data_IF_227492171645
#
_entry.id   IF_227492171645
#
_cell.length_a   1.000
_cell.length_b   1.000
_cell.length_c   1.000
_cell.angle_alpha   90.00
_cell.angle_beta   90.00
_cell.angle_gamma   90.00
#
_symmetry.space_group_name_H-M   'P 1'
#
loop_
_entity.id
_entity.type
_entity.pdbx_description
1 polymer ?
#
# COMPACT_ATOMS: atom_id res chain seq x y z
N UNK A 1 -13.59 4.63 -22.40
CA UNK A 1 -15.12 4.74 -22.02
C UNK A 1 -14.88 4.23 -20.72
N UNK A 2 -14.77 5.26 -19.60
CA UNK A 2 -14.69 4.23 -18.10
C UNK A 2 -15.96 5.13 -17.58
N UNK A 3 -16.86 4.02 -16.93
CA UNK A 3 -18.07 4.28 -15.95
C UNK A 3 -17.88 6.19 -15.67
N UNK A 4 -19.08 6.28 -15.64
CA UNK A 4 -18.38 7.98 -14.55
C UNK A 4 -18.09 7.39 -13.26
N UNK A 5 -19.06 6.65 -12.63
CA UNK A 5 -18.80 6.13 -11.45
C UNK A 5 -17.39 6.01 -10.69
N UNK A 6 -16.71 5.29 -11.29
CA UNK A 6 -15.18 5.04 -11.22
C UNK A 6 -14.37 6.39 -11.01
N UNK A 7 -14.43 7.24 -12.27
CA UNK A 7 -14.22 8.82 -11.74
C UNK A 7 -14.57 9.71 -10.59
N UNK A 8 -15.99 9.53 -10.40
CA UNK A 8 -16.17 10.24 -9.10
C UNK A 8 -15.90 9.47 -7.85
N UNK A 9 -15.89 8.14 -7.82
CA UNK A 9 -15.32 7.86 -6.73
C UNK A 9 -13.89 8.16 -6.25
N UNK A 10 -13.35 7.89 -7.60
CA UNK A 10 -11.82 8.77 -7.54
C UNK A 10 -11.60 10.24 -7.34
N UNK A 11 -12.75 10.97 -7.85
CA UNK A 11 -12.51 12.53 -7.05
C UNK A 11 -13.13 12.37 -5.64
N UNK A 12 -14.21 11.81 -5.51
CA UNK A 12 -14.32 11.63 -3.92
C UNK A 12 -13.50 10.73 -2.87
N UNK A 13 -12.73 10.28 -3.18
CA UNK A 13 -11.28 9.70 -2.24
C UNK A 13 -10.14 10.34 -2.88
N UNK A 14 -10.04 11.27 -3.81
CA UNK A 14 -8.82 12.31 -3.73
C UNK A 14 -9.12 13.79 -2.94
N UNK A 15 -10.56 13.98 -3.05
CA UNK A 15 -10.70 15.27 -2.31
C UNK A 15 -11.28 15.14 -0.86
N UNK A 16 -11.52 13.93 0.13
CA UNK A 16 -11.23 13.55 1.42
C UNK A 16 -10.13 13.44 2.00
N UNK A 17 -8.96 12.59 1.05
CA UNK A 17 -7.98 12.03 1.25
C UNK A 17 -6.69 13.39 1.04
N UNK A 18 -7.47 14.37 0.69
CA UNK A 18 -5.95 15.88 0.82
C UNK A 18 -4.67 15.46 0.42
N UNK A 19 -4.29 14.02 -0.66
CA UNK A 19 -3.51 13.45 -1.67
C UNK A 19 -2.36 12.46 -0.43
N UNK A 20 -3.08 12.42 0.75
CA UNK A 20 -2.59 11.74 1.86
C UNK A 20 -2.87 9.75 1.22
N UNK A 21 -1.55 9.58 1.20
CA UNK A 21 -1.86 7.57 0.43
C UNK A 21 -2.65 7.12 1.43
N UNK A 22 -2.01 6.95 3.18
CA UNK A 22 -2.73 6.12 3.92
C UNK A 22 -4.33 6.64 4.04
N UNK A 23 -4.94 7.89 3.72
CA UNK A 23 -6.36 8.22 3.91
C UNK A 23 -7.13 7.61 2.37
N UNK A 24 -6.56 7.82 1.09
CA UNK A 24 -6.53 7.17 -0.20
C UNK A 24 -7.04 5.64 0.06
N UNK A 25 -6.23 4.76 0.91
CA UNK A 25 -6.18 3.34 0.82
C UNK A 25 -7.20 3.02 1.71
N UNK A 26 -7.14 3.81 3.07
CA UNK A 26 -8.46 3.36 3.96
C UNK A 26 -9.84 4.26 3.92
N UNK A 27 -10.02 5.40 2.50
CA UNK A 27 -11.36 5.47 2.01
C UNK A 27 -11.70 4.38 1.10
N UNK A 28 -10.75 3.91 0.27
CA UNK A 28 -11.00 2.97 -0.08
C UNK A 28 -11.78 1.41 -0.07
N UNK A 29 -10.73 1.16 1.24
CA UNK A 29 -11.58 0.12 1.97
C UNK A 29 -12.90 0.02 2.45
N UNK A 30 -12.95 1.58 2.95
CA UNK A 30 -14.43 1.58 3.44
C UNK A 30 -15.36 1.79 2.04
N UNK A 31 -15.10 2.40 1.57
CA UNK A 31 -15.89 1.94 -0.16
C UNK A 31 -15.94 0.57 -0.85
N UNK A 32 -15.12 -0.35 -0.07
CA UNK A 32 -14.73 -1.74 -0.65
C UNK A 32 -15.78 -1.95 0.38
N UNK A 33 -16.29 -2.05 1.32
CA UNK A 33 -16.68 -2.54 2.44
C UNK A 33 -18.27 -2.60 2.28
N UNK A 34 -18.76 -0.71 1.94
CA UNK A 34 -19.80 -0.69 1.89
C UNK A 34 -20.97 -0.99 0.36
N UNK A 35 -19.49 -0.91 -0.66
CA UNK A 35 -20.68 -2.17 -1.51
C UNK A 35 -20.04 -3.57 -1.88
N UNK A 36 -19.87 -3.78 -1.27
CA UNK A 36 -19.78 -5.17 -0.89
C UNK A 36 -20.54 -5.97 -0.45
N UNK A 37 -20.89 -4.86 0.73
CA UNK A 37 -22.47 -5.16 1.46
C UNK A 37 -23.43 -6.54 0.54
N UNK A 38 -23.96 -7.53 0.94
CA UNK A 38 -25.26 -8.02 0.16
C UNK A 38 -24.76 -8.47 -1.03
N UNK A 39 -23.61 -8.42 -1.63
CA UNK A 39 -23.68 -9.52 -3.00
C UNK A 39 -22.96 -10.61 -2.43
N UNK A 40 -22.80 -12.00 -3.64
CA UNK A 40 -22.08 -12.80 -3.19
C UNK A 40 -20.48 -12.96 -3.55
N UNK A 41 -19.68 -13.39 -3.13
CA UNK A 41 -18.37 -13.07 -2.85
C UNK A 41 -17.91 -13.07 -4.34
N UNK A 42 -18.52 -14.03 -5.40
CA UNK A 42 -18.03 -13.53 -7.14
C UNK A 42 -18.43 -12.40 -7.75
N UNK A 43 -19.76 -11.98 -6.79
CA UNK A 43 -20.27 -10.58 -7.91
C UNK A 43 -19.29 -9.64 -7.43
N UNK A 44 -19.22 -9.63 -6.14
CA UNK A 44 -18.44 -8.47 -5.09
C UNK A 44 -17.27 -8.38 -5.48
N UNK A 45 -16.21 -9.22 -5.85
CA UNK A 45 -15.36 -9.08 -6.40
C UNK A 45 -15.19 -8.47 -7.67
N UNK A 46 -16.38 -8.84 -8.42
CA UNK A 46 -16.03 -8.23 -10.01
C UNK A 46 -16.87 -7.15 -9.75
N UNK A 47 -17.48 -6.66 -8.82
CA UNK A 47 -18.21 -5.14 -8.90
C UNK A 47 -17.08 -3.96 -8.42
N UNK A 48 -16.82 -4.61 -6.97
CA UNK A 48 -15.44 -3.93 -6.78
C UNK A 48 -14.45 -3.59 -6.88
N UNK A 49 -13.69 -5.09 -7.25
CA UNK A 49 -12.70 -4.82 -8.22
C UNK A 49 -12.71 -3.87 -9.68
N UNK A 50 -13.79 -3.59 -10.48
CA UNK A 50 -13.74 -2.73 -11.71
C UNK A 50 -13.93 -1.47 -10.97
N UNK A 51 -14.87 -0.71 -9.57
CA UNK A 51 -14.67 0.15 -9.59
C UNK A 51 -13.29 1.25 -8.67
N UNK A 52 -12.99 0.15 -8.04
CA UNK A 52 -12.52 0.76 -6.59
C UNK A 52 -10.62 0.11 -7.00
N UNK A 53 -10.45 -0.83 -7.81
CA UNK A 53 -9.00 -0.68 -8.13
C UNK A 53 -8.24 0.16 -9.10
N UNK A 54 -9.24 0.72 -10.00
CA UNK A 54 -8.54 2.36 -10.78
C UNK A 54 -7.82 3.05 -9.87
N UNK A 55 -9.01 3.10 -9.12
CA UNK A 55 -9.15 4.28 -7.84
C UNK A 55 -7.73 4.26 -6.95
N UNK A 56 -7.29 3.08 -6.63
CA UNK A 56 -6.39 3.03 -5.59
C UNK A 56 -5.08 3.21 -6.94
N UNK A 57 -5.00 2.16 -8.13
CA UNK A 57 -3.94 2.15 -8.75
C UNK A 57 -3.52 4.16 -9.23
N UNK A 58 -4.78 4.74 -9.72
CA UNK A 58 -4.40 6.36 -9.82
C UNK A 58 -4.13 6.71 -8.84
N UNK A 59 -4.51 7.23 -8.18
CA UNK A 59 -4.09 7.92 -6.74
C UNK A 59 -3.37 7.41 -5.78
N UNK A 60 -3.09 6.20 -6.26
CA UNK A 60 -1.99 5.63 -5.66
C UNK A 60 -0.46 5.89 -6.52
N UNK A 61 -0.35 6.10 -7.63
CA UNK A 61 0.79 6.35 -8.61
C UNK A 61 0.69 7.99 -8.19
N UNK A 62 0.09 8.84 -8.81
CA UNK A 62 0.34 10.27 -8.42
C UNK A 62 0.60 10.55 -7.12
N UNK A 63 0.03 9.63 -6.24
CA UNK A 63 1.26 10.20 -4.91
C UNK A 63 2.12 9.20 -4.55
N UNK A 64 2.82 8.63 -5.45
CA UNK A 64 4.20 7.69 -5.69
C UNK A 64 4.33 6.46 -5.09
N UNK A 65 3.06 6.28 -4.86
CA UNK A 65 2.58 4.82 -4.53
C UNK A 65 2.52 3.93 -5.68
N UNK A 66 3.63 3.14 -6.18
CA UNK A 66 3.64 2.12 -7.18
C UNK A 66 3.67 0.71 -7.06
N UNK A 67 2.53 0.02 -6.80
CA UNK A 67 2.14 -1.24 -6.49
C UNK A 67 2.07 -2.22 -6.96
N UNK A 68 2.28 -3.67 -6.92
CA UNK A 68 1.54 -4.57 -8.31
C UNK A 68 0.23 -4.62 -7.96
N UNK A 69 -0.17 -4.66 -9.72
CA UNK A 69 -1.66 -4.84 -9.49
C UNK A 69 -2.20 -5.75 -8.73
N UNK A 70 -1.93 -7.19 -8.66
CA UNK A 70 -2.15 -8.42 -7.89
C UNK A 70 -2.88 -7.84 -5.99
N UNK A 71 -1.76 -6.92 -5.56
CA UNK A 71 -1.73 -6.55 -4.56
C UNK A 71 -3.08 -5.48 -4.10
N UNK A 72 -3.02 -4.42 -5.47
CA UNK A 72 -4.24 -3.97 -5.46
C UNK A 72 -5.57 -4.59 -5.89
N UNK A 73 -5.80 -5.71 -6.51
CA UNK A 73 -7.04 -6.93 -6.44
C UNK A 73 -6.81 -7.40 -5.13
N UNK A 74 -6.00 -8.09 -4.78
CA UNK A 74 -6.08 -8.39 -3.21
C UNK A 74 -6.57 -7.55 -2.35
N UNK A 75 -6.55 -5.99 -2.35
CA UNK A 75 -6.77 -4.93 -1.61
C UNK A 75 -8.44 -4.83 -1.28
N UNK A 76 -9.08 -4.84 -2.43
CA UNK A 76 -9.84 -4.72 -2.61
C UNK A 76 -11.54 -6.22 -2.43
N UNK A 77 -10.54 -7.37 -2.96
CA UNK A 77 -10.89 -8.35 -2.49
C UNK A 77 -11.25 -8.92 -0.91
N UNK A 78 -9.75 -8.92 -0.53
CA UNK A 78 -10.35 -8.80 0.97
C UNK A 78 -11.34 -8.04 1.89
N UNK A 79 -11.11 -7.06 1.34
CA UNK A 79 -11.98 -5.53 2.12
C UNK A 79 -13.75 -6.27 1.67
N UNK A 80 -14.02 -6.81 0.02
CA UNK A 80 -15.30 -7.27 -0.41
C UNK A 80 -15.58 -8.62 0.63
N UNK A 81 -14.83 -9.29 0.63
CA UNK A 81 -14.88 -10.63 1.61
C UNK A 81 -15.07 -10.27 3.60
N UNK A 82 -14.58 -9.30 3.57
CA UNK A 82 -15.00 -8.62 5.01
C UNK A 82 -15.77 -7.72 5.15
N UNK A 83 -16.65 -7.71 3.83
CA UNK A 83 -18.04 -6.90 4.14
C UNK A 83 -18.72 -8.04 4.11
N UNK A 84 -19.30 -8.97 4.04
CA UNK A 84 -20.31 -10.34 4.05
C UNK A 84 -19.93 -10.96 5.51
N UNK A 85 -18.88 -10.47 6.61
CA UNK A 85 -18.98 -11.05 7.97
C UNK A 85 -19.27 -9.97 8.64
N UNK A 86 -19.25 -8.47 8.10
CA UNK A 86 -20.17 -7.04 9.11
C UNK A 86 -21.12 -7.19 9.36
N UNK A 87 -21.44 -7.12 10.38
CA UNK A 87 -23.03 -6.82 10.59
C UNK A 87 -23.63 -5.52 10.17
N UNK A 88 -25.17 -5.14 9.56
CA UNK A 88 -25.84 -6.56 9.68
C UNK A 88 -25.78 -7.67 8.80
N UNK A 89 -24.84 -7.66 7.58
CA UNK A 89 -25.00 -9.04 6.62
C UNK A 89 -24.68 -9.75 7.06
N UNK A 90 -23.45 -10.19 7.74
CA UNK A 90 -23.16 -11.24 8.44
C UNK A 90 -23.75 -13.05 8.40
N UNK A 91 -24.26 -12.90 6.98
CA UNK A 91 -24.81 -14.33 6.74
C UNK A 91 -24.37 -15.60 7.72
N UNK A 92 -22.97 -16.07 7.56
CA UNK A 92 -22.71 -16.91 8.43
C UNK A 92 -22.95 -16.62 9.69
N UNK A 93 -22.71 -15.85 10.69
CA UNK A 93 -23.00 -15.78 12.44
C UNK A 93 -24.35 -15.91 12.70
N UNK A 94 -24.92 -15.26 11.22
CA UNK A 94 -26.49 -14.95 12.22
C UNK A 94 -26.76 -17.16 12.03
N UNK A 95 -26.41 -17.43 10.99
CA UNK A 95 -26.61 -19.12 10.74
C UNK A 95 -25.98 -19.52 11.72
N UNK A 96 -25.18 -19.58 13.10
CA UNK A 96 -24.58 -19.82 13.68
C UNK A 96 -25.18 -19.25 14.64
N UNK A 97 -25.44 -18.64 14.95
CA UNK A 97 -26.65 -17.49 16.05
C UNK A 97 -27.83 -18.62 15.99
N UNK A 98 -28.51 -19.23 14.71
CA UNK A 98 -29.59 -19.61 15.30
C UNK A 98 -29.26 -21.06 15.41
N UNK A 99 -27.98 -21.83 15.41
CA UNK A 99 -27.79 -23.22 15.70
C UNK A 99 -28.11 -22.97 17.32
N UNK A 100 -27.21 -21.87 17.63
CA UNK A 100 -26.34 -22.09 19.49
C UNK A 100 -27.59 -21.24 20.25
N UNK A 101 -28.71 -20.69 19.91
CA UNK A 101 -29.17 -20.11 20.44
C UNK A 101 -29.33 -18.48 20.94
N UNK A 102 -27.79 -17.89 20.08
CA UNK A 102 -27.54 -16.75 20.78
C UNK A 102 -28.39 -15.68 19.77
N UNK A 103 -27.88 -14.34 20.25
CA UNK A 103 -28.32 -13.26 19.70
C UNK A 103 -28.04 -13.24 17.82
N UNK A 104 -28.41 -13.30 17.05
CA UNK A 104 -27.28 -12.85 15.77
C UNK A 104 -27.05 -11.68 15.51
N UNK A 105 -27.28 -10.42 16.05
CA UNK A 105 -26.36 -9.45 15.98
C UNK A 105 -25.19 -9.00 17.11
N UNK A 106 -25.26 -9.88 18.39
CA UNK A 106 -24.18 -10.06 19.00
C UNK A 106 -23.27 -10.73 18.26
N UNK A 107 -23.53 -12.23 17.98
CA UNK A 107 -22.77 -13.19 17.51
C UNK A 107 -22.13 -12.50 16.36
N UNK A 108 -22.71 -11.50 15.79
CA UNK A 108 -22.16 -11.13 14.45
C UNK A 108 -21.08 -9.99 14.76
N UNK A 109 -21.33 -8.83 16.13
CA UNK A 109 -20.27 -8.20 16.48
C UNK A 109 -19.33 -8.81 16.85
N UNK A 110 -19.23 -9.91 17.02
CA UNK A 110 -17.95 -10.86 17.68
C UNK A 110 -17.18 -11.46 17.17
N UNK A 111 -18.01 -11.83 15.87
CA UNK A 111 -17.04 -12.87 15.06
C UNK A 111 -16.36 -11.37 13.88
N UNK A 112 -17.03 -10.28 13.73
CA UNK A 112 -16.79 -9.46 12.72
C UNK A 112 -15.04 -9.07 13.81
N UNK A 113 -15.44 -8.66 15.17
CA UNK A 113 -13.87 -8.11 15.67
C UNK A 113 -12.47 -8.86 15.96
N UNK A 114 -13.32 -10.37 15.63
CA UNK A 114 -12.56 -11.39 15.32
C UNK A 114 -11.82 -11.48 14.04
N UNK A 115 -12.60 -11.13 13.42
CA UNK A 115 -12.06 -11.27 11.85
C UNK A 115 -10.63 -10.02 11.69
N UNK A 116 -11.31 -8.60 12.41
CA UNK A 116 -10.72 -7.88 12.27
C UNK A 116 -8.93 -7.71 11.96
N UNK A 117 -8.42 -8.53 12.57
CA UNK A 117 -7.04 -9.25 12.05
C UNK A 117 -7.01 -9.03 10.68
N UNK A 118 -7.60 -9.68 9.77
CA UNK A 118 -7.82 -9.91 7.87
C UNK A 118 -7.54 -8.66 7.57
N UNK A 119 -8.52 -7.72 8.20
CA UNK A 119 -8.46 -6.73 7.71
C UNK A 119 -7.01 -5.65 7.64
N UNK A 120 -6.22 -6.13 8.17
CA UNK A 120 -4.67 -5.38 8.01
C UNK A 120 -3.74 -6.35 7.33
N UNK A 121 -4.07 -7.34 6.84
CA UNK A 121 -3.30 -8.14 5.44
C UNK A 121 -3.52 -7.43 4.19
N UNK A 122 -4.54 -6.86 3.59
CA UNK A 122 -4.05 -5.92 2.33
C UNK A 122 -3.74 -4.95 2.34
N UNK A 123 -3.63 -4.15 3.73
CA UNK A 123 -2.21 -2.80 3.93
C UNK A 123 -1.14 -3.53 3.94
N UNK A 124 -0.65 -4.70 4.54
CA UNK A 124 0.52 -5.36 4.22
C UNK A 124 1.10 -6.20 2.63
N UNK A 125 -0.14 -5.80 2.23
CA UNK A 125 0.41 -6.27 0.65
C UNK A 125 0.80 -5.15 0.11
N UNK A 126 0.16 -4.12 0.48
CA UNK A 126 0.37 -2.58 -0.61
C UNK A 126 1.87 -2.43 0.03
N UNK A 127 2.34 -2.62 1.15
CA UNK A 127 3.59 -2.14 1.77
C UNK A 127 4.36 -2.91 1.72
N UNK A 128 4.58 -4.32 1.72
CA UNK A 128 5.13 -5.44 1.51
C UNK A 128 5.09 -6.42 0.81
N UNK A 129 5.35 -6.53 -0.39
CA UNK A 129 5.05 -7.54 -1.47
C UNK A 129 5.76 -8.60 -1.51
N UNK A 130 6.62 -8.13 -0.85
CA UNK A 130 7.55 -10.34 -0.44
C UNK A 130 6.19 -10.92 -0.07
N UNK A 131 5.56 -10.56 0.81
CA UNK A 131 4.70 -11.53 1.00
C UNK A 131 3.94 -11.93 0.19
N UNK A 132 3.53 -11.55 -1.03
CA UNK A 132 3.15 -12.04 -1.93
C UNK A 132 4.13 -12.90 -2.89
N UNK A 133 5.32 -12.92 -2.45
CA UNK A 133 6.15 -13.75 -3.03
C UNK A 133 6.78 -13.48 -4.02
N UNK A 134 6.62 -11.88 -4.71
CA UNK A 134 7.07 -11.33 -5.80
C UNK A 134 8.91 -11.13 -5.77
N UNK A 135 9.30 -11.49 -6.78
CA UNK A 135 10.81 -11.28 -7.03
C UNK A 135 11.38 -12.08 -5.79
N UNK A 136 10.79 -12.66 -5.00
CA UNK A 136 11.59 -13.63 -3.75
C UNK A 136 12.10 -14.97 -4.42
N UNK A 137 13.22 -15.45 -3.72
CA UNK A 137 13.35 -16.88 -3.87
C UNK A 137 13.70 -17.75 -3.17
N UNK A 138 13.33 -19.17 -2.92
CA UNK A 138 13.41 -19.79 -2.16
C UNK A 138 13.42 -20.29 -0.64
N UNK A 139 15.04 -19.17 -0.39
CA UNK A 139 15.14 -19.13 0.76
C UNK A 139 14.72 -18.22 1.45
N UNK A 140 14.19 -17.14 0.97
CA UNK A 140 13.97 -15.79 1.71
C UNK A 140 12.60 -16.37 1.49
N UNK A 141 11.86 -16.52 0.90
CA UNK A 141 10.30 -17.36 0.84
C UNK A 141 10.18 -17.35 2.38
N UNK A 142 11.06 -18.67 2.98
CA UNK A 142 10.61 -20.11 3.70
C UNK A 142 11.23 -18.91 4.93
N UNK A 143 11.89 -17.79 5.16
CA UNK A 143 12.49 -16.95 5.91
C UNK A 143 10.84 -15.99 5.95
N UNK A 144 10.24 -15.68 5.04
CA UNK A 144 9.44 -14.36 4.38
C UNK A 144 8.09 -15.64 6.06
N UNK A 145 7.98 -16.83 5.52
CA UNK A 145 6.62 -17.85 5.85
C UNK A 145 6.99 -18.20 7.53
N UNK A 146 7.82 -17.87 7.99
CA UNK A 146 8.32 -18.16 9.15
C UNK A 146 8.22 -16.61 10.17
N UNK A 147 8.52 -15.50 9.66
CA UNK A 147 8.50 -14.15 10.01
C UNK A 147 7.10 -13.77 10.01
N UNK A 148 6.32 -14.15 9.39
CA UNK A 148 5.02 -13.83 8.75
C UNK A 148 3.88 -14.86 9.86
N UNK A 149 4.60 -16.03 9.85
CA UNK A 149 3.77 -16.72 11.19
C UNK A 149 3.80 -16.64 12.44
N UNK A 150 5.21 -15.79 12.63
CA UNK A 150 4.97 -15.39 14.12
C UNK A 150 4.31 -14.26 14.16
N UNK A 151 4.73 -13.38 13.47
CA UNK A 151 3.77 -11.97 13.47
C UNK A 151 2.40 -11.95 13.44
N UNK A 152 1.68 -13.01 12.71
CA UNK A 152 0.65 -13.49 13.33
C UNK A 152 0.36 -14.24 14.71
N UNK A 153 0.93 -14.73 14.91
CA UNK A 153 0.64 -15.31 16.08
C UNK A 153 0.70 -14.18 17.34
N UNK A 154 1.70 -12.99 17.18
CA UNK A 154 1.47 -12.13 18.28
C UNK A 154 0.71 -11.19 18.15
N UNK A 155 0.26 -11.14 16.77
CA UNK A 155 -0.55 -9.85 16.27
C UNK A 155 -2.51 -10.79 17.60
N UNK A 156 -2.68 -12.22 17.11
CA UNK A 156 -3.51 -12.30 17.32
C UNK A 156 -3.06 -12.79 19.01
N UNK A 157 -2.04 -12.70 19.54
CA UNK A 157 -1.69 -12.67 21.12
C UNK A 157 -2.41 -11.56 22.04
N UNK A 158 -1.99 -10.58 20.96
CA UNK A 158 -2.29 -9.26 21.25
C UNK A 158 -3.72 -8.80 21.51
N UNK A 159 -4.50 -9.13 20.39
CA UNK A 159 -5.99 -8.81 19.73
C UNK A 159 -6.82 -9.35 21.22
N UNK A 160 -6.42 -10.64 21.26
CA UNK A 160 -6.79 -11.83 22.19
C UNK A 160 -6.74 -11.47 23.54
N UNK A 161 -5.70 -10.67 23.90
CA UNK A 161 -5.77 -10.09 25.19
C UNK A 161 -4.64 -11.65 26.01
N UNK A 162 -3.87 -12.29 25.57
CA UNK A 162 -3.21 -13.60 26.10
C UNK A 162 -2.12 -14.15 25.26
N UNK A 163 -1.38 -14.26 25.57
CA UNK A 163 0.23 -14.98 25.67
C UNK A 163 0.52 -15.66 26.16
N UNK A 164 1.75 -15.39 26.93
CA UNK A 164 1.63 -16.42 27.96
C UNK A 164 1.16 -16.65 29.40
N UNK A 165 0.50 -15.18 29.53
CA UNK A 165 -0.23 -14.61 30.66
C UNK A 165 -1.41 -13.62 29.96
N UNK A 166 -2.18 -13.59 30.94
CA UNK A 166 -2.71 -12.17 30.23
C UNK A 166 -2.23 -11.33 29.89
N UNK A 167 -2.08 -10.55 29.04
CA UNK A 167 -1.70 -9.35 28.40
C UNK A 167 -2.61 -8.44 29.55
N UNK A 168 -1.44 -7.56 29.62
CA UNK A 168 -1.77 -5.78 29.97
C UNK A 168 -1.71 -4.67 28.73
N UNK A 169 -2.73 -3.96 28.97
CA UNK A 169 -2.57 -2.83 27.75
C UNK A 169 -1.64 -2.63 26.85
N UNK A 170 -0.50 -1.99 27.82
CA UNK A 170 0.87 -1.72 26.89
C UNK A 170 1.91 -2.90 26.58
N UNK A 171 1.16 -4.08 27.00
CA UNK A 171 2.13 -5.73 26.42
C UNK A 171 1.32 -5.46 25.15
N UNK A 172 -0.10 -5.78 25.23
CA UNK A 172 -0.77 -5.73 24.00
C UNK A 172 -0.38 -5.18 22.84
N UNK A 173 0.04 -3.70 23.07
CA UNK A 173 0.29 -2.41 22.46
C UNK A 173 1.84 -3.03 21.32
N UNK A 174 2.51 -2.86 22.43
CA UNK A 174 3.69 -3.35 22.28
C UNK A 174 4.33 -4.90 21.70
N UNK A 175 3.32 -5.83 21.98
CA UNK A 175 2.91 -6.91 20.71
C UNK A 175 2.61 -6.51 19.52
N UNK A 176 1.40 -5.80 19.55
CA UNK A 176 0.94 -4.85 18.25
C UNK A 176 2.34 -4.37 17.45
N UNK A 177 2.58 -3.39 17.89
CA UNK A 177 3.76 -3.22 17.28
C UNK A 177 5.19 -3.90 17.04
N UNK A 178 5.43 -5.41 17.74
CA UNK A 178 6.53 -6.15 17.50
C UNK A 178 5.27 -6.53 15.90
N UNK A 179 4.26 -7.25 16.11
CA UNK A 179 4.12 -7.87 15.14
C UNK A 179 4.07 -6.66 13.73
N UNK A 180 3.16 -5.44 13.95
CA UNK A 180 3.24 -4.35 12.87
C UNK A 180 5.07 -4.84 12.39
N UNK A 181 6.33 -4.38 12.68
CA UNK A 181 7.60 -4.31 12.80
C UNK A 181 8.29 -5.42 12.08
N UNK A 182 7.67 -6.72 12.15
CA UNK A 182 7.62 -7.89 11.57
C UNK A 182 7.33 -8.01 10.23
N UNK A 183 6.28 -7.37 10.34
CA UNK A 183 5.44 -7.62 8.62
C UNK A 183 5.97 -6.34 8.09
N UNK A 184 6.20 -4.78 8.08
CA UNK A 184 6.32 -3.96 7.22
C UNK A 184 8.06 -3.60 8.51
N UNK A 185 9.02 -4.18 8.25
CA UNK A 185 10.31 -3.71 8.95
C UNK A 185 10.96 -2.20 8.01
N UNK A 186 10.47 -1.88 6.84
CA UNK A 186 10.68 -1.62 6.04
C UNK A 186 10.44 0.50 6.04
N UNK A 187 9.16 0.45 6.94
CA UNK A 187 8.39 1.96 7.62
C UNK A 187 9.10 2.16 8.44
N UNK A 188 10.19 1.76 9.47
CA UNK A 188 11.00 2.12 10.29
C UNK A 188 12.62 2.22 9.73
N UNK A 189 12.89 2.11 8.39
CA UNK A 189 14.06 1.99 7.48
C UNK A 189 13.98 3.51 6.95
N UNK A 190 12.38 3.11 5.65
CA UNK A 190 12.14 4.57 5.23
C UNK A 190 11.84 5.99 6.31
N UNK A 191 11.93 6.16 7.48
CA UNK A 191 11.85 7.05 8.30
C UNK A 191 13.59 7.71 8.52
N UNK A 192 14.43 6.76 8.32
CA UNK A 192 15.95 7.28 8.85
C UNK A 192 16.48 7.31 7.31
N UNK A 193 16.03 6.75 6.26
CA UNK A 193 16.43 6.24 4.99
C UNK A 193 15.64 6.23 3.91
N UNK A 194 14.98 7.52 3.74
CA UNK A 194 14.09 7.71 2.32
C UNK A 194 14.20 6.92 1.24
N UNK A 195 13.22 6.29 0.78
CA UNK A 195 13.47 5.35 -0.39
C UNK A 195 14.05 5.92 -1.83
N UNK A 196 13.62 7.21 -1.99
CA UNK A 196 13.60 8.27 -2.59
C UNK A 196 14.39 9.72 -2.59
N UNK A 197 15.96 10.08 -2.80
CA UNK A 197 16.22 11.05 -2.66
C UNK A 197 15.80 12.07 -4.10
N UNK A 198 15.33 13.51 -3.21
CA UNK A 198 14.57 14.14 -4.72
C UNK A 198 15.81 14.65 -4.94
N UNK A 199 16.33 15.15 -6.28
CA UNK A 199 17.27 15.79 -6.99
C UNK A 199 17.13 16.86 -7.97
N UNK A 200 17.67 18.10 -8.24
CA UNK A 200 17.22 18.85 -9.05
C UNK A 200 16.61 18.38 -10.49
N UNK A 201 15.74 19.33 -11.42
CA UNK A 201 15.46 19.08 -12.44
C UNK A 201 16.26 18.77 -13.73
N UNK A 202 17.35 19.99 -13.52
CA UNK A 202 18.24 20.12 -14.58
C UNK A 202 19.46 18.73 -14.11
N UNK A 203 19.27 17.60 -13.37
CA UNK A 203 20.16 16.45 -13.04
C UNK A 203 18.96 15.48 -13.99
N UNK A 204 18.24 15.40 -15.04
CA UNK A 204 17.03 14.73 -15.44
C UNK A 204 17.83 13.64 -16.04
N UNK A 205 18.81 14.63 -17.28
CA UNK A 205 19.37 13.52 -18.21
C UNK A 205 20.42 12.74 -17.57
N UNK A 206 20.85 13.19 -16.60
CA UNK A 206 22.00 12.59 -15.92
C UNK A 206 21.59 11.67 -15.31
N UNK A 207 20.50 11.31 -14.40
CA UNK A 207 19.90 10.48 -13.33
C UNK A 207 19.10 8.77 -14.38
N UNK A 208 18.51 9.84 -15.97
CA UNK A 208 18.23 8.99 -16.77
C UNK A 208 19.79 8.22 -17.03
N UNK A 209 20.66 8.10 -17.34
CA UNK A 209 21.57 7.34 -17.72
C UNK A 209 22.44 6.50 -16.90
N UNK A 210 22.02 6.85 -15.62
CA UNK A 210 22.63 6.28 -14.80
C UNK A 210 21.75 5.13 -14.17
N UNK A 211 20.80 5.06 -14.56
CA UNK A 211 18.98 3.74 -13.77
C UNK A 211 19.95 3.05 -14.71
N UNK A 212 19.58 1.56 -14.70
CA UNK A 212 19.90 0.39 -15.31
C UNK A 212 19.15 0.56 -16.54
N UNK A 213 18.84 -0.64 -17.42
CA UNK A 213 18.26 -0.52 -18.73
C UNK A 213 16.43 -1.01 -17.88
N UNK A 214 15.50 -0.49 -18.59
CA UNK A 214 14.30 -0.90 -18.18
C UNK A 214 13.60 -0.47 -16.66
N UNK A 215 14.72 0.43 -15.89
CA UNK A 215 14.16 0.98 -14.63
C UNK A 215 12.93 2.23 -14.86
N UNK A 216 12.30 2.07 -13.72
CA UNK A 216 11.26 3.98 -13.73
C UNK A 216 11.71 4.58 -13.17
N UNK A 217 11.94 5.94 -13.91
CA UNK A 217 12.06 7.45 -13.40
C UNK A 217 10.85 7.91 -13.26
N UNK A 218 10.65 8.34 -11.89
CA UNK A 218 9.71 8.89 -11.19
C UNK A 218 9.95 10.60 -11.11
N UNK A 219 9.00 11.22 -11.75
CA UNK A 219 9.15 12.46 -12.07
C UNK A 219 8.21 13.73 -11.09
N UNK A 220 8.44 14.18 -10.13
CA UNK A 220 7.51 15.28 -9.62
C UNK A 220 6.98 16.23 -11.26
N UNK A 221 5.70 16.36 -11.12
CA UNK A 221 5.05 17.38 -12.23
C UNK A 221 4.28 18.48 -11.44
N UNK A 222 4.38 19.59 -11.93
CA UNK A 222 3.81 20.16 -11.98
C UNK A 222 2.59 21.49 -12.73
N UNK A 223 1.46 21.45 -12.82
CA UNK A 223 0.86 21.37 -14.47
C UNK A 223 -0.39 21.87 -13.44
N UNK A 224 -1.24 21.87 -15.21
CA UNK A 224 -2.96 21.90 -14.99
C UNK A 224 -3.45 20.84 -15.36
N UNK A 225 -4.72 20.53 -14.74
CA UNK A 225 -5.68 18.89 -15.63
C UNK A 225 -6.27 19.40 -17.38
N UNK A 226 -6.89 18.48 -17.20
CA UNK A 226 -8.28 19.17 -18.75
C UNK A 226 -8.97 20.01 -18.39
N UNK A 227 -9.11 20.56 -17.66
CA UNK A 227 -9.98 21.45 -17.18
C UNK A 227 -9.71 22.56 -16.63
N UNK A 228 -8.17 22.98 -16.83
CA UNK A 228 -7.27 23.87 -16.22
C UNK A 228 -7.12 24.19 -14.46
N UNK A 229 -7.33 23.46 -14.16
CA UNK A 229 -7.34 23.58 -12.39
C UNK A 229 -5.91 22.87 -12.26
N UNK A 230 -5.01 23.65 -11.36
CA UNK A 230 -3.99 23.33 -10.79
C UNK A 230 -3.49 21.71 -10.40
N UNK A 231 -2.78 20.94 -11.28
CA UNK A 231 -2.57 19.55 -10.38
C UNK A 231 -1.01 19.56 -9.98
N UNK A 232 -0.59 18.68 -8.95
CA UNK A 232 0.72 18.16 -9.24
C UNK A 232 0.38 16.59 -8.58
N UNK A 233 1.35 15.83 -9.16
CA UNK A 233 1.21 14.52 -9.30
C UNK A 233 2.76 13.81 -9.54
N UNK A 234 2.99 12.99 -9.25
CA UNK A 234 3.88 11.74 -9.64
C UNK A 234 3.71 11.28 -10.53
N UNK A 235 4.76 11.33 -12.11
CA UNK A 235 4.53 10.53 -13.25
C UNK A 235 5.76 9.77 -13.21
N UNK A 236 5.43 7.86 -13.76
CA UNK A 236 6.02 6.99 -13.37
C UNK A 236 6.41 6.31 -15.05
N UNK A 237 8.05 7.22 -15.22
CA UNK A 237 8.53 7.06 -17.15
C UNK A 237 9.31 5.73 -17.31
N UNK A 238 8.87 4.67 -17.43
CA UNK A 238 9.82 3.30 -18.11
C UNK A 238 10.82 3.74 -19.27
N UNK A 239 12.15 3.78 -18.57
CA UNK A 239 13.18 4.27 -19.60
C UNK A 239 13.45 3.30 -20.86
N UNK A 240 13.28 4.29 -21.86
CA UNK A 240 13.73 3.19 -22.93
C UNK A 240 14.95 3.00 -23.34
N UNK A 241 15.19 2.40 -24.44
CA UNK A 241 16.46 1.86 -24.59
C UNK A 241 17.39 3.30 -25.09
N UNK A 242 18.76 3.36 -25.00
CA UNK A 242 19.48 4.15 -25.96
C UNK A 242 20.80 4.34 -24.87
N UNK A 243 21.95 5.24 -25.64
CA UNK A 243 22.83 5.35 -25.53
C UNK A 243 23.02 6.85 -24.30
N UNK A 244 22.01 7.61 -24.52
CA UNK A 244 22.36 8.71 -23.78
C UNK A 244 21.51 9.15 -22.47
N UNK A 245 21.35 9.75 -21.42
CA UNK A 245 20.24 9.64 -20.68
C UNK A 245 18.63 10.59 -21.45
N UNK A 246 19.21 11.86 -22.34
CA UNK A 246 18.05 12.24 -23.31
C UNK A 246 17.18 11.39 -24.23
N UNK A 247 18.25 10.18 -25.34
CA UNK A 247 17.92 9.45 -25.89
C UNK A 247 17.21 8.04 -25.19
N UNK A 248 17.17 7.82 -24.08
CA UNK A 248 16.37 6.89 -23.11
C UNK A 248 14.93 7.64 -22.74
N UNK A 249 14.92 8.80 -22.42
CA UNK A 249 13.63 9.83 -22.02
C UNK A 249 12.85 10.11 -23.73
N UNK A 250 13.89 10.25 -24.64
CA UNK A 250 13.08 10.71 -25.98
C UNK A 250 12.71 9.54 -26.39
N UNK A 251 12.99 8.23 -26.30
CA UNK A 251 12.43 6.93 -26.53
C UNK A 251 11.66 6.51 -25.93
N UNK A 252 11.03 7.04 -24.59
CA UNK A 252 9.69 7.20 -23.44
C UNK A 252 8.45 7.80 -24.13
N UNK A 253 9.15 8.67 -24.62
CA UNK A 253 8.47 9.88 -25.68
C UNK A 253 7.73 11.17 -25.53
N UNK A 254 9.19 11.20 -24.50
CA UNK A 254 9.24 12.72 -23.57
C UNK A 254 9.93 13.30 -24.40
N UNK A 255 9.78 14.52 -24.44
CA UNK A 255 10.18 15.80 -24.72
C UNK A 255 10.38 16.77 -24.18
N UNK A 256 11.70 17.26 -23.49
CA UNK A 256 11.76 18.59 -22.43
C UNK A 256 12.76 19.66 -22.91
N UNK A 257 12.69 20.38 -22.31
CA UNK A 257 12.82 22.08 -22.99
C UNK A 257 13.23 22.99 -21.65
N UNK A 258 14.75 23.13 -21.62
CA UNK A 258 14.88 23.98 -20.44
C UNK A 258 14.27 25.68 -21.11
N UNK A 259 14.12 26.14 -20.26
CA UNK A 259 13.54 27.33 -20.30
C UNK A 259 14.04 28.31 -18.62
N UNK A 260 14.36 28.91 -18.32
CA UNK A 260 14.42 30.54 -17.54
C UNK A 260 15.34 29.04 -16.21
N UNK A 261 15.83 27.92 -16.82
CA UNK A 261 16.25 27.10 -15.12
C UNK A 261 15.39 26.15 -14.72
N UNK A 262 13.72 25.99 -15.51
CA UNK A 262 13.14 24.95 -15.65
C UNK A 262 13.01 24.17 -16.76
N UNK A 263 12.65 22.39 -16.20
CA UNK A 263 12.86 21.81 -17.22
C UNK A 263 10.53 21.88 -17.11
N UNK A 264 10.85 21.99 -18.78
CA UNK A 264 9.21 22.04 -19.16
C UNK A 264 9.35 20.82 -20.36
N UNK A 265 8.01 20.46 -19.80
CA UNK A 265 7.78 18.75 -21.00
C UNK A 265 7.02 20.19 -22.19
N UNK A 266 8.03 19.56 -23.46
CA UNK A 266 7.37 20.47 -24.67
C UNK A 266 6.87 19.46 -24.90
N UNK A 267 6.88 18.25 -25.00
CA UNK A 267 6.06 16.83 -25.58
C UNK A 267 5.79 16.01 -25.01
N UNK A 268 4.63 15.03 -25.22
CA UNK A 268 4.68 13.78 -24.90
C UNK A 268 3.86 13.14 -26.08
N UNK A 269 4.94 12.09 -26.60
CA UNK A 269 4.53 11.66 -27.89
C UNK A 269 3.08 10.86 -27.83
N UNK A 270 2.02 10.75 -28.39
CA UNK A 270 1.03 10.31 -28.42
C UNK A 270 0.80 8.35 -28.28
N UNK A 271 0.31 7.38 -27.50
CA UNK A 271 0.42 6.39 -27.50
C UNK A 271 1.36 5.83 -26.65
N UNK A 272 2.83 6.48 -26.68
CA UNK A 272 4.23 6.44 -25.91
C UNK A 272 3.86 6.35 -24.12
N UNK A 273 4.97 5.39 -23.51
CA UNK A 273 4.80 5.49 -22.22
C UNK A 273 4.47 6.87 -21.26
N UNK A 274 5.33 7.75 -21.48
CA UNK A 274 5.34 9.19 -21.19
C UNK A 274 3.83 9.62 -21.40
N UNK A 275 2.96 9.92 -22.43
CA UNK A 275 1.48 9.88 -22.62
C UNK A 275 0.76 9.29 -21.78
N UNK A 276 1.31 7.75 -21.05
CA UNK A 276 0.35 6.63 -20.36
C UNK A 276 0.52 7.43 -18.92
N UNK A 277 1.29 7.78 -18.60
CA UNK A 277 2.31 8.79 -17.56
C UNK A 277 1.37 9.84 -17.13
N UNK A 278 0.22 10.16 -17.71
CA UNK A 278 -0.15 11.47 -17.71
C UNK A 278 0.61 12.57 -17.90
N UNK A 279 2.01 12.45 -18.60
CA UNK A 279 2.77 13.82 -18.94
C UNK A 279 2.05 14.53 -20.30
N UNK A 280 2.45 15.59 -20.19
CA UNK A 280 1.20 16.34 -21.09
C UNK A 280 2.27 17.79 -21.35
N UNK A 281 1.98 18.84 -22.52
CA UNK A 281 2.80 19.96 -23.02
C UNK A 281 2.34 21.17 -21.53
N UNK A 282 3.27 21.76 -21.84
CA UNK A 282 3.34 23.05 -20.33
C UNK A 282 3.57 22.53 -19.40
N UNK A 283 3.39 21.30 -18.99
CA UNK A 283 4.22 20.93 -17.83
C UNK A 283 5.32 21.09 -17.18
N UNK A 284 5.55 21.26 -15.75
CA UNK A 284 6.95 21.32 -15.39
C UNK A 284 7.20 20.19 -14.40
N UNK A 285 8.51 19.96 -14.72
CA UNK A 285 9.12 19.25 -13.71
C UNK A 285 9.68 19.51 -12.56
N UNK A 286 9.14 19.48 -11.89
CA UNK A 286 9.80 20.26 -10.29
C UNK A 286 10.43 19.71 -9.08
N UNK A 287 11.06 18.33 -9.86
CA UNK A 287 11.93 17.03 -9.31
C UNK A 287 11.90 15.73 -9.77
N UNK A 288 13.29 15.35 -9.11
CA UNK A 288 13.29 13.96 -9.83
C UNK A 288 13.74 13.09 -8.54
N UNK A 289 12.97 11.61 -8.79
CA UNK A 289 13.41 10.89 -7.51
C UNK A 289 14.21 10.16 -8.14
N UNK A 290 15.29 9.92 -7.19
CA UNK A 290 16.38 9.12 -7.81
C UNK A 290 16.28 7.91 -6.68
N UNK A 291 15.99 6.68 -6.77
CA UNK A 291 16.07 5.74 -5.85
C UNK A 291 17.70 5.38 -4.86
N UNK A 292 17.18 5.58 -3.37
CA UNK A 292 18.32 5.09 -2.56
C UNK A 292 18.30 4.31 -2.43
N UNK A 293 19.98 3.89 -1.96
CA UNK A 293 20.31 2.20 -1.80
C UNK A 293 20.44 1.95 0.21
N UNK A 294 18.69 2.18 0.24
CA UNK A 294 19.25 1.96 1.81
C UNK A 294 19.98 0.70 2.36
N UNK A 295 20.30 0.89 4.05
CA UNK A 295 20.39 -0.68 4.75
C UNK A 295 19.55 -1.69 4.64
N UNK A 296 19.69 -3.14 5.13
CA UNK A 296 18.69 -3.87 5.24
C UNK A 296 17.66 -3.94 5.59
N UNK A 297 16.31 -3.52 5.27
CA UNK A 297 15.69 -3.43 6.31
C UNK A 297 15.00 -4.16 7.87
N UNK A 298 15.56 -5.29 7.31
CA UNK A 298 15.49 -6.47 8.13
C UNK A 298 15.99 -5.95 9.59
N UNK A 299 17.32 -5.52 9.57
CA UNK A 299 18.14 -5.02 10.69
C UNK A 299 16.87 -4.66 11.90
N UNK A 300 15.59 -4.04 11.57
CA UNK A 300 14.40 -3.78 12.06
C UNK A 300 13.82 -5.26 12.84
N UNK A 301 14.93 -5.93 12.80
CA UNK A 301 13.90 -7.30 13.74
C UNK A 301 14.18 -7.37 14.68
N UNK A 302 15.91 -6.59 14.70
CA UNK A 302 16.95 -6.85 15.93
C UNK A 302 15.68 -5.95 16.99
N UNK A 303 15.63 -4.62 17.28
CA UNK A 303 14.74 -3.78 18.46
C UNK A 303 13.47 -4.26 18.74
N UNK A 304 12.69 -5.12 17.18
CA UNK A 304 11.56 -5.68 17.46
C UNK A 304 11.53 -7.32 18.73
N UNK A 305 12.44 -7.74 18.12
CA UNK A 305 12.94 -8.83 18.90
C UNK A 305 13.27 -8.75 20.78
N UNK A 306 13.94 -7.92 20.25
CA UNK A 306 14.53 -7.37 22.00
C UNK A 306 12.95 -7.03 22.90
N UNK A 307 12.18 -6.26 22.19
CA UNK A 307 11.70 -5.64 22.83
C UNK A 307 10.23 -7.05 23.19
N UNK A 308 9.90 -8.02 22.13
CA UNK A 308 9.12 -9.18 22.39
C UNK A 308 9.88 -9.94 23.53
N UNK A 309 11.52 -9.93 23.37
CA UNK A 309 11.94 -11.06 24.69
C UNK A 309 11.86 -9.88 25.94
N UNK A 310 12.15 -9.16 26.25
CA UNK A 310 11.45 -7.95 27.49
C UNK A 310 9.77 -8.19 27.69
N UNK A 311 8.73 -8.40 26.77
CA UNK A 311 7.63 -8.93 27.08
C UNK A 311 7.38 -10.31 27.83
N UNK A 312 8.26 -11.38 26.88
CA UNK A 312 8.26 -12.18 27.37
C UNK A 312 9.00 -12.78 29.03
N UNK A 313 10.11 -12.04 29.38
CA UNK A 313 10.63 -12.15 31.06
C UNK A 313 9.78 -11.56 31.53
N UNK A 314 8.89 -10.35 31.41
CA UNK A 314 8.03 -9.78 32.29
C UNK A 314 7.07 -10.92 32.61
N UNK A 315 6.25 -11.37 31.50
CA UNK A 315 4.91 -12.19 31.58
C UNK A 315 5.55 -13.95 31.96
N UNK A 316 6.82 -14.13 32.24
CA UNK A 316 7.24 -15.26 32.52
C UNK A 316 7.57 -15.00 33.88
N UNK A 317 8.40 -13.97 34.65
CA UNK A 317 8.18 -13.27 36.27
C UNK A 317 7.01 -13.34 36.80
N UNK A 318 5.71 -13.05 36.31
CA UNK A 318 4.73 -12.77 36.69
C UNK A 318 4.10 -14.27 36.85
N UNK A 319 3.70 -15.32 35.79
CA UNK A 319 3.57 -16.33 35.82
C UNK A 319 3.87 -17.17 36.90
N UNK A 320 5.24 -17.29 37.42
CA UNK A 320 5.87 -17.73 38.72
C UNK A 320 5.38 -17.37 39.38
N UNK A 321 5.23 -15.88 39.92
CA UNK A 321 4.86 -15.67 40.85
C UNK A 321 3.20 -15.77 41.24
N UNK A 322 2.25 -16.34 40.67
CA UNK A 322 0.87 -17.05 40.23
C UNK A 322 0.92 -18.09 40.93
N UNK A 323 2.09 -18.85 40.57
CA UNK A 323 2.21 -20.37 40.59
C UNK A 323 2.23 -20.70 41.86
#
# INVERSE_FOLDING_TARGET
>A
SQTGVGAVLADLVEILSFGNLMLILFLTAILSLILGMGLPTTANYIVVSALLAPVIVQLGTENGLIVPLIAVHLFVFYFGIMADVTPPVGLASFAAAAVSGGDPIRTGFVAFFYSLRTAALPFLFIFNTDLLLINVDWLHGIFIFIIATVAMLLFAAATQGYFLTKNRFYESALLLLVAFTLFRPGFWMDMIYPPYNETEPAQLEQVASELPPGAELRLHISGVDDIGDPRSFVAVLPLGDGATGAERIEAAGLEVIENDGQIIVDNAVANSPAAAAGLDWDQVITGVLVPSNPPWKELMFIPALLVLWLIIMLQRSRRDRSA
#
